data_IF_404478333099
#
_entry.id   IF_404478333099
#
_cell.length_a   1.000
_cell.length_b   1.000
_cell.length_c   1.000
_cell.angle_alpha   90.00
_cell.angle_beta   90.00
_cell.angle_gamma   90.00
#
_symmetry.space_group_name_H-M   'P 1'
#
loop_
_entity.id
_entity.type
_entity.pdbx_description
1 polymer ?
#
# COMPACT_ATOMS: atom_id res chain seq x y z
N UNK A 1 10.35 -31.63 -17.58
CA UNK A 1 11.63 -30.36 -16.96
C UNK A 1 10.80 -29.39 -17.61
N UNK A 2 10.08 -28.52 -16.61
CA UNK A 2 9.71 -27.32 -17.09
C UNK A 2 10.43 -26.87 -17.09
N UNK A 3 10.80 -25.82 -18.59
CA UNK A 3 12.21 -25.04 -18.91
C UNK A 3 11.39 -23.67 -18.56
N UNK A 4 12.18 -23.09 -17.31
CA UNK A 4 11.34 -21.74 -16.52
C UNK A 4 11.69 -20.43 -17.89
N UNK A 5 10.21 -19.50 -18.34
CA UNK A 5 10.55 -18.48 -19.15
C UNK A 5 11.92 -17.47 -18.66
N UNK A 6 12.58 -17.68 -17.60
CA UNK A 6 13.79 -16.84 -17.66
C UNK A 6 15.34 -17.42 -18.74
N UNK A 7 15.19 -19.13 -18.24
CA UNK A 7 16.14 -19.56 -18.80
C UNK A 7 16.09 -19.47 -20.72
N UNK A 8 14.35 -19.60 -20.69
CA UNK A 8 14.55 -19.84 -22.27
C UNK A 8 14.82 -18.24 -23.15
N UNK A 9 14.15 -17.17 -22.28
CA UNK A 9 14.95 -15.47 -22.84
C UNK A 9 16.23 -15.67 -22.55
N UNK A 10 16.93 -16.06 -21.47
CA UNK A 10 18.32 -16.00 -21.48
C UNK A 10 19.06 -16.71 -21.97
N UNK A 11 18.60 -17.84 -23.03
CA UNK A 11 18.80 -18.86 -23.90
C UNK A 11 19.29 -17.85 -25.14
N UNK A 12 18.17 -17.81 -25.54
CA UNK A 12 17.21 -16.38 -27.17
C UNK A 12 18.37 -15.00 -27.16
N UNK A 13 18.51 -14.72 -26.26
CA UNK A 13 19.41 -13.36 -26.15
C UNK A 13 21.06 -13.56 -26.32
N UNK A 14 21.28 -14.49 -25.52
CA UNK A 14 22.44 -15.35 -25.70
C UNK A 14 23.00 -15.76 -27.24
N UNK A 15 22.11 -16.79 -27.85
CA UNK A 15 22.04 -17.06 -29.03
C UNK A 15 22.19 -15.80 -30.07
N UNK A 16 21.14 -14.73 -29.81
CA UNK A 16 21.09 -13.85 -30.50
C UNK A 16 21.75 -12.74 -30.08
N UNK A 17 22.87 -12.67 -29.73
CA UNK A 17 24.32 -11.87 -29.05
C UNK A 17 25.16 -11.97 -30.14
N UNK A 18 26.10 -11.73 -30.03
CA UNK A 18 27.69 -11.84 -30.68
C UNK A 18 28.59 -12.76 -29.58
N UNK A 19 28.12 -12.77 -28.20
CA UNK A 19 29.17 -13.06 -27.21
C UNK A 19 28.50 -15.03 -27.36
N UNK A 20 29.45 -15.63 -26.98
CA UNK A 20 29.59 -17.10 -26.77
C UNK A 20 29.82 -17.33 -24.95
N UNK A 21 29.00 -18.07 -24.58
CA UNK A 21 29.41 -18.32 -23.15
C UNK A 21 30.45 -18.02 -22.28
N UNK A 22 32.11 -17.94 -23.45
CA UNK A 22 33.26 -18.55 -22.93
C UNK A 22 33.72 -16.76 -22.51
N UNK A 23 32.73 -15.98 -23.53
CA UNK A 23 33.27 -14.33 -23.86
C UNK A 23 32.40 -13.89 -22.83
N UNK A 24 30.93 -14.38 -22.55
CA UNK A 24 30.10 -13.49 -21.48
C UNK A 24 30.77 -14.08 -19.84
N UNK A 25 31.82 -15.42 -19.64
CA UNK A 25 31.89 -15.61 -18.40
C UNK A 25 33.21 -14.59 -18.24
N UNK A 26 34.20 -14.65 -19.43
CA UNK A 26 35.43 -13.44 -19.28
C UNK A 26 34.94 -12.34 -18.89
N UNK A 27 33.94 -11.56 -19.60
CA UNK A 27 33.18 -10.14 -19.23
C UNK A 27 32.36 -10.37 -17.75
N UNK A 28 31.63 -10.74 -17.40
CA UNK A 28 30.49 -11.13 -16.29
C UNK A 28 31.32 -11.57 -15.37
N UNK A 29 32.32 -12.59 -15.12
CA UNK A 29 32.87 -12.77 -13.69
C UNK A 29 32.52 -14.00 -13.42
N UNK A 30 31.06 -14.51 -13.75
CA UNK A 30 30.76 -15.43 -14.17
C UNK A 30 31.13 -17.19 -14.16
N UNK A 31 31.33 -17.90 -13.98
CA UNK A 31 31.68 -19.21 -14.05
C UNK A 31 30.75 -19.65 -15.40
N UNK A 32 31.52 -20.14 -16.56
CA UNK A 32 31.00 -21.11 -17.73
C UNK A 32 29.68 -21.94 -17.35
N UNK A 33 30.42 -22.62 -16.55
CA UNK A 33 29.17 -23.40 -16.07
C UNK A 33 28.01 -23.51 -15.22
N UNK A 34 28.05 -22.20 -14.65
CA UNK A 34 26.65 -21.43 -13.91
C UNK A 34 26.11 -20.81 -14.92
N UNK A 35 26.49 -19.89 -16.19
CA UNK A 35 25.86 -19.30 -17.32
C UNK A 35 25.19 -20.60 -18.21
N UNK A 36 25.87 -22.04 -18.28
CA UNK A 36 25.25 -23.02 -19.09
C UNK A 36 23.89 -23.77 -18.05
N UNK A 37 24.15 -23.48 -16.85
CA UNK A 37 23.34 -23.70 -15.78
C UNK A 37 21.73 -23.21 -16.03
N UNK A 38 22.04 -22.14 -15.96
CA UNK A 38 20.78 -20.66 -16.00
C UNK A 38 20.38 -20.65 -17.41
N UNK A 39 21.01 -21.34 -18.74
CA UNK A 39 20.17 -21.39 -19.79
C UNK A 39 19.50 -22.32 -20.10
N UNK A 40 20.07 -23.47 -19.49
CA UNK A 40 19.33 -25.02 -19.70
C UNK A 40 18.50 -24.82 -18.37
N UNK A 41 18.10 -23.76 -17.66
CA UNK A 41 16.89 -23.95 -16.86
C UNK A 41 17.21 -24.86 -15.22
N UNK A 42 18.46 -25.44 -15.15
CA UNK A 42 19.18 -26.41 -14.44
C UNK A 42 18.75 -25.90 -12.73
N UNK A 43 19.31 -24.18 -12.54
CA UNK A 43 19.31 -23.33 -12.18
C UNK A 43 19.28 -22.23 -12.12
N UNK A 44 19.00 -20.98 -11.58
CA UNK A 44 18.64 -19.62 -11.12
C UNK A 44 19.71 -18.79 -10.86
N UNK A 45 19.84 -17.73 -10.93
CA UNK A 45 21.29 -16.75 -10.69
C UNK A 45 20.62 -16.92 -8.74
N UNK A 46 21.66 -16.97 -7.81
CA UNK A 46 21.03 -16.47 -6.55
C UNK A 46 21.06 -15.49 -6.22
N UNK A 47 21.53 -14.36 -6.83
CA UNK A 47 21.10 -13.01 -6.19
C UNK A 47 20.87 -11.75 -8.23
N UNK A 48 20.65 -11.01 -7.45
CA UNK A 48 20.10 -9.71 -8.35
C UNK A 48 21.23 -9.57 -9.31
N UNK A 49 22.52 -9.07 -8.58
CA UNK A 49 23.60 -8.31 -9.17
C UNK A 49 24.20 -9.65 -10.08
N UNK A 50 23.90 -10.84 -10.33
CA UNK A 50 24.38 -12.05 -11.37
C UNK A 50 23.80 -11.37 -12.73
N UNK A 51 22.35 -10.72 -12.35
CA UNK A 51 21.63 -10.84 -13.56
C UNK A 51 21.79 -9.28 -14.13
N UNK A 52 21.97 -8.30 -13.13
CA UNK A 52 22.24 -7.26 -13.62
C UNK A 52 23.99 -7.46 -14.52
N UNK A 53 25.17 -8.12 -13.61
CA UNK A 53 26.37 -8.27 -14.75
C UNK A 53 25.87 -8.92 -16.14
N UNK A 54 24.81 -9.81 -16.11
CA UNK A 54 24.45 -10.49 -17.47
C UNK A 54 24.26 -9.59 -18.64
N UNK A 55 22.91 -8.83 -17.81
CA UNK A 55 22.32 -7.59 -18.61
C UNK A 55 23.26 -6.54 -19.51
N UNK A 56 24.15 -6.18 -18.08
CA UNK A 56 25.22 -5.25 -18.31
C UNK A 56 25.98 -5.67 -19.91
N UNK A 57 26.66 -6.62 -20.00
CA UNK A 57 27.36 -7.06 -21.37
C UNK A 57 26.60 -7.80 -22.59
N UNK A 58 25.34 -8.25 -22.06
CA UNK A 58 24.52 -8.26 -23.69
C UNK A 58 23.98 -7.35 -24.34
N UNK A 59 23.64 -6.73 -25.54
CA UNK A 59 23.62 -6.19 -26.69
C UNK A 59 21.89 -6.18 -26.38
N UNK A 60 21.03 -6.00 -25.40
CA UNK A 60 19.65 -5.86 -25.08
C UNK A 60 19.05 -4.59 -25.08
N UNK A 61 18.05 -4.35 -26.02
CA UNK A 61 17.37 -3.10 -25.99
C UNK A 61 16.78 -2.93 -24.50
N UNK A 62 16.26 -1.73 -23.83
CA UNK A 62 15.69 -1.59 -22.66
C UNK A 62 14.26 -2.85 -22.89
N UNK A 63 13.31 -2.65 -23.69
CA UNK A 63 12.64 -3.75 -23.28
C UNK A 63 12.87 -5.29 -22.94
N UNK A 64 13.72 -5.99 -23.62
CA UNK A 64 14.26 -6.89 -23.80
C UNK A 64 15.04 -6.96 -22.45
N UNK A 65 15.70 -6.24 -21.81
CA UNK A 65 16.42 -5.99 -20.24
C UNK A 65 15.02 -6.07 -19.12
N UNK A 66 13.91 -5.03 -19.43
CA UNK A 66 12.75 -5.36 -18.46
C UNK A 66 12.24 -6.69 -18.53
N UNK A 67 12.21 -7.17 -19.45
CA UNK A 67 11.22 -9.01 -19.81
C UNK A 67 12.20 -9.81 -18.97
N UNK A 68 13.53 -10.14 -19.17
CA UNK A 68 14.08 -10.61 -18.54
C UNK A 68 14.22 -10.56 -17.29
N UNK A 69 14.74 -9.22 -16.73
CA UNK A 69 14.23 -8.65 -14.79
C UNK A 69 13.29 -9.51 -14.50
N UNK A 70 12.23 -8.83 -15.16
CA UNK A 70 10.59 -9.90 -15.04
C UNK A 70 10.64 -10.99 -14.99
N UNK A 71 11.36 -11.94 -16.01
CA UNK A 71 11.04 -12.97 -16.39
C UNK A 71 11.85 -14.09 -14.74
N UNK A 72 13.17 -13.74 -14.39
CA UNK A 72 13.73 -13.65 -13.67
C UNK A 72 13.16 -14.19 -11.70
N UNK A 73 12.82 -12.18 -11.62
CA UNK A 73 11.94 -11.94 -10.88
C UNK A 73 10.70 -13.13 -10.67
N UNK A 74 9.89 -13.39 -11.30
CA UNK A 74 8.93 -14.22 -11.60
C UNK A 74 9.24 -15.81 -10.88
N UNK A 75 10.71 -15.88 -11.39
CA UNK A 75 11.07 -17.52 -11.46
C UNK A 75 11.43 -17.48 -9.87
N UNK A 76 12.17 -16.21 -9.05
CA UNK A 76 12.59 -16.62 -7.83
C UNK A 76 11.57 -15.84 -6.65
N UNK A 77 10.55 -15.56 -7.07
CA UNK A 77 9.35 -15.32 -5.85
C UNK A 77 7.98 -15.88 -6.38
N UNK A 78 7.32 -16.72 -7.55
CA UNK A 78 6.91 -16.94 -8.21
C UNK A 78 5.79 -15.48 -8.49
N UNK A 79 5.18 -15.68 -9.30
CA UNK A 79 3.80 -15.05 -10.41
C UNK A 79 3.03 -14.38 -9.44
N UNK A 80 2.77 -14.84 -8.46
CA UNK A 80 1.15 -14.08 -7.75
C UNK A 80 1.81 -13.21 -6.70
N UNK A 81 3.54 -13.53 -6.07
CA UNK A 81 4.28 -12.47 -4.86
C UNK A 81 4.53 -11.42 -6.39
N UNK A 82 4.89 -11.84 -7.49
CA UNK A 82 5.61 -10.63 -8.08
C UNK A 82 4.17 -9.64 -8.72
N UNK A 83 3.37 -10.11 -8.84
CA UNK A 83 2.31 -9.24 -9.01
C UNK A 83 1.70 -8.49 -7.98
N UNK A 84 1.94 -8.94 -5.80
CA UNK A 84 2.15 -8.29 -5.48
C UNK A 84 3.03 -7.67 -5.25
N UNK A 85 3.68 -7.53 -5.38
CA UNK A 85 5.40 -6.39 -5.84
C UNK A 85 5.11 -5.41 -6.48
N UNK A 86 4.24 -5.40 -7.48
CA UNK A 86 4.18 -4.73 -8.22
C UNK A 86 3.02 -3.85 -7.88
N UNK A 87 1.76 -4.23 -7.39
CA UNK A 87 0.85 -3.28 -6.48
C UNK A 87 1.81 -3.01 -5.49
N UNK A 88 2.14 -3.40 -4.92
CA UNK A 88 2.78 -2.20 -3.44
C UNK A 88 4.29 -1.28 -3.77
N UNK A 89 4.89 -1.63 -5.38
CA UNK A 89 5.46 -0.47 -5.68
C UNK A 89 4.92 0.82 -5.74
N UNK A 90 3.32 0.54 -6.84
CA UNK A 90 2.47 1.68 -7.02
C UNK A 90 2.00 2.30 -5.99
N UNK A 91 1.56 1.66 -4.87
CA UNK A 91 0.84 1.65 -3.44
C UNK A 91 2.10 2.72 -2.92
N UNK A 92 3.09 2.62 -2.93
CA UNK A 92 4.17 3.48 -2.58
C UNK A 92 4.41 4.53 -3.65
N UNK A 93 4.13 4.57 -4.71
CA UNK A 93 4.20 6.20 -5.42
C UNK A 93 3.01 6.83 -5.73
N UNK A 94 2.39 6.17 -5.55
CA UNK A 94 0.79 6.90 -5.27
C UNK A 94 0.33 7.83 -3.75
N UNK A 95 1.68 7.57 -2.65
CA UNK A 95 1.46 8.57 -2.01
C UNK A 95 2.63 10.27 -2.39
N UNK A 96 3.18 9.76 -3.11
CA UNK A 96 3.95 11.34 -4.30
C UNK A 96 2.67 12.01 -5.21
N UNK A 97 2.10 11.09 -5.07
CA UNK A 97 0.81 12.07 -5.89
C UNK A 97 -0.34 12.31 -5.42
N UNK A 98 -0.67 12.06 -3.90
CA UNK A 98 -1.55 12.98 -3.09
C UNK A 98 -0.82 14.18 -2.35
N UNK A 99 -1.73 15.04 -2.08
CA UNK A 99 -3.23 15.50 -2.75
C UNK A 99 -3.34 16.24 -3.47
N UNK A 100 -2.93 16.57 -5.08
CA UNK A 100 -2.51 17.30 -6.34
C UNK A 100 -3.64 17.83 -7.19
N UNK A 101 -4.74 16.50 -6.82
CA UNK A 101 -6.36 16.76 -8.05
C UNK A 101 -6.91 17.98 -7.31
N UNK A 102 -6.79 19.36 -7.63
CA UNK A 102 -8.02 20.27 -7.65
C UNK A 102 -8.57 20.36 -8.86
N UNK A 103 -9.70 18.70 -8.74
CA UNK A 103 -11.18 19.18 -9.06
C UNK A 103 -11.90 19.68 -8.45
N UNK A 104 -11.79 20.93 -8.64
CA UNK A 104 -12.82 22.01 -8.29
C UNK A 104 -14.36 21.44 -8.58
N UNK A 105 -14.90 20.63 -8.12
CA UNK A 105 -16.36 19.97 -7.98
C UNK A 105 -17.17 21.45 -7.41
N UNK A 106 -18.18 21.97 -8.21
CA UNK A 106 -18.92 22.96 -7.95
C UNK A 106 -19.72 22.34 -6.64
N UNK A 107 -19.27 21.82 -5.39
CA UNK A 107 -20.57 21.54 -4.46
C UNK A 107 -21.76 22.19 -4.18
N UNK A 108 -22.08 23.58 -4.71
CA UNK A 108 -23.24 23.89 -4.35
C UNK A 108 -24.34 23.42 -5.04
N UNK A 109 -24.93 22.33 -4.50
CA UNK A 109 -26.11 21.90 -5.10
C UNK A 109 -27.43 22.35 -4.98
N UNK A 110 -28.50 23.05 -5.36
CA UNK A 110 -29.40 23.26 -4.53
C UNK A 110 -30.59 22.10 -5.40
N UNK A 111 -30.82 21.27 -4.67
CA UNK A 111 -31.95 20.56 -4.91
C UNK A 111 -33.70 20.59 -4.58
N UNK A 112 -34.37 20.73 -5.75
CA UNK A 112 -35.71 21.76 -5.48
C UNK A 112 -36.09 20.16 -5.64
N UNK A 113 -36.17 18.69 -6.35
CA UNK A 113 -36.61 17.65 -5.90
C UNK A 113 -35.51 16.61 -6.40
N UNK A 114 -35.53 15.58 -6.00
CA UNK A 114 -34.80 14.73 -6.34
C UNK A 114 -35.70 12.95 -6.60
N UNK A 115 -34.83 12.55 -7.91
CA UNK A 115 -35.53 11.22 -8.20
C UNK A 115 -35.63 10.48 -7.30
N UNK A 116 -36.62 9.23 -6.84
CA UNK A 116 -36.38 7.85 -6.15
C UNK A 116 -35.42 6.74 -6.90
N UNK A 117 -35.31 6.96 -8.10
CA UNK A 117 -34.65 5.91 -8.78
C UNK A 117 -33.31 6.80 -9.83
N UNK A 118 -32.30 5.86 -9.72
CA UNK A 118 -31.21 6.88 -10.25
C UNK A 118 -30.89 5.93 -11.53
N UNK A 119 -30.90 6.21 -12.79
CA UNK A 119 -31.29 5.07 -14.36
C UNK A 119 -29.94 5.72 -14.59
N UNK A 120 -28.82 5.93 -14.36
CA UNK A 120 -27.32 5.98 -14.98
C UNK A 120 -26.26 6.75 -13.92
N UNK A 121 -25.29 6.38 -14.08
CA UNK A 121 -24.10 6.88 -13.15
C UNK A 121 -24.07 8.38 -12.80
N UNK A 122 -24.80 9.45 -13.57
CA UNK A 122 -24.53 10.79 -13.63
C UNK A 122 -25.68 11.09 -12.46
N UNK A 123 -26.87 10.13 -12.30
CA UNK A 123 -28.22 10.80 -11.95
C UNK A 123 -27.47 9.95 -10.23
N UNK A 124 -27.10 8.65 -10.04
CA UNK A 124 -26.60 8.47 -8.91
C UNK A 124 -25.56 9.06 -8.18
N UNK A 125 -24.82 10.28 -9.06
CA UNK A 125 -23.79 11.15 -8.10
C UNK A 125 -24.67 12.48 -7.70
N UNK A 126 -25.91 13.09 -8.89
CA UNK A 126 -26.04 14.00 -7.63
C UNK A 126 -27.21 13.31 -6.73
N UNK A 127 -27.66 12.15 -6.91
CA UNK A 127 -28.14 11.24 -5.45
C UNK A 127 -26.74 11.48 -4.36
N UNK A 128 -26.13 11.32 -4.50
CA UNK A 128 -24.70 11.13 -3.72
C UNK A 128 -24.51 12.80 -2.98
N UNK A 129 -24.32 13.47 -3.93
CA UNK A 129 -24.83 15.00 -3.50
C UNK A 129 -25.53 15.14 -2.56
N UNK A 130 -27.10 15.05 -2.82
CA UNK A 130 -28.19 14.93 -2.09
C UNK A 130 -27.64 14.63 -0.67
N UNK A 131 -27.56 13.28 -0.23
CA UNK A 131 -27.55 12.61 0.86
C UNK A 131 -26.28 13.25 1.88
N UNK A 132 -25.23 13.67 0.96
CA UNK A 132 -24.00 14.23 1.63
C UNK A 132 -24.26 15.57 2.50
N UNK A 133 -25.52 16.63 1.50
CA UNK A 133 -26.13 17.60 2.41
C UNK A 133 -27.04 17.16 2.88
N UNK A 134 -28.01 16.38 3.10
CA UNK A 134 -28.26 16.23 4.03
C UNK A 134 -27.74 15.73 5.47
N UNK A 135 -26.80 14.56 5.36
CA UNK A 135 -25.89 14.47 6.60
C UNK A 135 -25.06 15.80 6.80
N UNK A 136 -24.30 16.45 6.32
CA UNK A 136 -23.94 17.99 6.44
C UNK A 136 -24.81 19.07 7.15
N UNK A 137 -26.48 18.83 7.09
CA UNK A 137 -27.68 19.89 7.54
C UNK A 137 -27.63 19.41 8.66
N UNK A 138 -27.24 17.87 9.02
CA UNK A 138 -28.21 17.24 10.57
C UNK A 138 -26.98 17.05 11.27
N UNK A 139 -26.60 16.04 11.07
CA UNK A 139 -25.63 15.11 11.90
C UNK A 139 -23.76 15.47 11.85
N UNK A 140 -23.63 15.82 10.36
CA UNK A 140 -22.39 15.62 9.71
C UNK A 140 -21.55 14.25 9.36
N UNK A 141 -22.49 12.92 9.78
CA UNK A 141 -22.24 11.67 9.45
C UNK A 141 -23.05 11.07 8.19
N UNK A 142 -22.03 10.20 8.20
CA UNK A 142 -22.27 9.26 6.78
C UNK A 142 -22.24 7.90 7.32
N UNK A 143 -22.46 7.17 6.51
CA UNK A 143 -22.55 5.90 6.69
C UNK A 143 -22.14 5.14 5.29
N UNK A 144 -21.33 4.24 5.05
CA UNK A 144 -21.32 3.90 3.97
C UNK A 144 -20.77 1.82 3.90
N UNK A 145 -21.66 1.33 3.38
CA UNK A 145 -21.19 0.05 3.20
C UNK A 145 -20.68 -0.18 1.64
N UNK A 146 -19.59 0.11 0.87
CA UNK A 146 -19.06 -0.11 -0.36
C UNK A 146 -17.59 0.05 -0.25
N UNK A 147 -17.01 -0.43 -1.20
CA UNK A 147 -15.51 -0.28 -1.40
C UNK A 147 -15.05 0.64 -1.97
N UNK A 148 -13.72 0.82 -2.00
CA UNK A 148 -13.34 2.49 -2.24
C UNK A 148 -12.81 2.52 -3.65
N UNK A 149 -13.19 1.24 -4.67
CA UNK A 149 -12.72 0.90 -6.03
C UNK A 149 -13.72 1.21 -6.90
N UNK A 150 -14.40 2.43 -6.84
CA UNK A 150 -15.91 2.88 -7.35
C UNK A 150 -15.84 4.36 -7.70
N UNK A 151 -16.53 4.77 -8.43
CA UNK A 151 -16.24 6.03 -9.15
C UNK A 151 -16.88 7.29 -8.16
N UNK A 152 -17.80 6.32 -6.73
CA UNK A 152 -18.24 7.58 -6.52
C UNK A 152 -17.72 8.10 -5.02
N UNK A 153 -16.36 7.53 -4.89
CA UNK A 153 -15.56 7.50 -4.07
C UNK A 153 -14.78 8.79 -3.87
N UNK A 154 -14.24 9.20 -4.97
CA UNK A 154 -13.65 10.88 -5.58
C UNK A 154 -14.46 11.83 -4.64
N UNK A 155 -16.10 11.54 -5.21
CA UNK A 155 -17.25 12.77 -4.56
C UNK A 155 -16.79 13.15 -2.87
N UNK A 156 -17.14 11.83 -2.51
CA UNK A 156 -17.19 11.10 -1.08
C UNK A 156 -16.00 12.08 -0.35
N UNK A 157 -14.82 11.79 -1.18
CA UNK A 157 -13.45 12.50 -1.26
C UNK A 157 -13.42 13.93 -1.11
N UNK A 158 -14.34 14.52 -2.04
CA UNK A 158 -14.32 15.97 -1.94
C UNK A 158 -14.79 16.73 -0.96
N UNK A 159 -15.87 16.05 -0.69
CA UNK A 159 -16.58 16.57 0.51
C UNK A 159 -15.75 16.57 1.88
N UNK A 160 -15.44 15.36 2.36
CA UNK A 160 -14.63 14.79 3.26
C UNK A 160 -13.28 16.50 3.12
N UNK A 161 -12.70 16.52 2.21
CA UNK A 161 -11.54 17.91 1.73
C UNK A 161 -12.25 18.78 1.81
N UNK A 162 -13.19 19.53 1.71
CA UNK A 162 -13.98 20.80 1.98
C UNK A 162 -14.78 21.02 3.64
N UNK A 163 -15.07 19.49 3.83
CA UNK A 163 -15.63 20.03 5.41
C UNK A 163 -15.40 19.01 6.55
N UNK A 164 -14.22 19.34 6.78
CA UNK A 164 -13.06 18.75 7.95
C UNK A 164 -14.44 17.93 9.27
N UNK A 165 -14.99 18.61 9.65
CA UNK A 165 -16.19 18.28 10.40
C UNK A 165 -17.23 16.78 10.06
N UNK A 166 -17.01 16.76 8.50
CA UNK A 166 -17.50 15.66 8.13
C UNK A 166 -17.22 14.35 8.74
N UNK A 167 -18.31 13.08 9.61
CA UNK A 167 -17.60 11.93 10.11
C UNK A 167 -17.85 10.64 9.38
N UNK A 168 -17.10 10.15 8.84
CA UNK A 168 -17.18 9.09 8.15
C UNK A 168 -17.22 7.85 8.47
N UNK A 169 -18.23 6.72 8.20
CA UNK A 169 -18.03 5.50 9.02
C UNK A 169 -18.19 4.59 7.93
N UNK A 170 -17.26 3.87 7.27
CA UNK A 170 -17.18 2.94 6.30
C UNK A 170 -16.66 1.25 6.84
N UNK A 171 -17.61 0.41 6.02
CA UNK A 171 -17.30 -1.25 6.14
C UNK A 171 -16.99 -1.42 4.79
N UNK A 172 -15.55 -1.88 4.24
CA UNK A 172 -15.51 -2.77 3.34
C UNK A 172 -15.46 -3.88 2.93
N UNK A 173 -15.68 -4.70 2.10
CA UNK A 173 -15.50 -5.86 1.89
C UNK A 173 -14.36 -6.48 1.49
N UNK A 174 -13.87 -6.99 1.94
CA UNK A 174 -12.30 -7.71 1.60
C UNK A 174 -12.77 -9.03 1.60
N UNK A 175 -11.37 -9.69 0.54
CA UNK A 175 -11.44 -11.03 0.14
C UNK A 175 -10.48 -11.88 1.10
N UNK A 176 -11.36 -13.14 1.69
CA UNK A 176 -10.45 -13.82 2.27
C UNK A 176 -9.61 -14.51 1.52
N UNK A 177 -8.33 -14.30 1.60
CA UNK A 177 -7.69 -14.70 0.61
C UNK A 177 -7.08 -15.94 0.86
N UNK A 178 -7.65 -17.06 0.19
CA UNK A 178 -6.62 -18.42 0.00
C UNK A 178 -5.39 -17.81 -0.56
N UNK A 179 -4.28 -19.03 -0.59
CA UNK A 179 -2.95 -18.86 -1.73
C UNK A 179 -3.17 -18.25 -2.67
N UNK A 180 -4.52 -18.42 -3.50
CA UNK A 180 -4.74 -17.95 -4.80
C UNK A 180 -4.97 -16.34 -5.35
N UNK A 181 -5.11 -15.53 -4.48
CA UNK A 181 -5.74 -14.30 -5.14
C UNK A 181 -4.80 -13.28 -4.63
N UNK A 182 -4.46 -12.41 -5.86
CA UNK A 182 -4.05 -10.69 -6.03
C UNK A 182 -4.44 -10.17 -4.97
N UNK A 183 -3.75 -8.77 -5.15
CA UNK A 183 -3.25 -8.27 -3.77
C UNK A 183 -4.86 -7.12 -3.63
N UNK A 184 -5.72 -7.20 -4.21
CA UNK A 184 -6.88 -6.72 -4.10
C UNK A 184 -7.75 -6.24 -2.70
N UNK A 185 -6.95 -6.76 -1.53
CA UNK A 185 -7.26 -5.67 -0.38
C UNK A 185 -6.13 -4.80 0.01
N UNK A 186 -5.04 -4.73 -0.93
CA UNK A 186 -4.10 -3.76 -0.67
C UNK A 186 -4.41 -2.41 -2.07
N UNK A 187 -4.75 -3.04 -2.84
CA UNK A 187 -5.59 -1.88 -3.76
C UNK A 187 -6.90 -0.94 -3.23
N UNK A 188 -7.73 -2.11 -2.60
CA UNK A 188 -8.93 -1.49 -1.29
C UNK A 188 -8.22 -0.14 -0.62
N UNK A 189 -6.88 -0.59 -0.11
CA UNK A 189 -6.27 0.41 1.04
C UNK A 189 -5.62 1.57 0.34
N UNK A 190 -5.02 1.11 -0.78
CA UNK A 190 -4.36 2.49 -1.67
C UNK A 190 -5.58 3.52 -2.07
N UNK A 191 -6.92 3.20 -2.38
CA UNK A 191 -7.77 4.10 -3.02
C UNK A 191 -8.56 4.55 -1.72
N UNK A 192 -8.03 4.58 -0.38
CA UNK A 192 -8.79 4.27 0.71
C UNK A 192 -7.73 5.44 1.67
N UNK A 193 -6.17 5.76 0.93
CA UNK A 193 -5.46 6.54 1.38
C UNK A 193 -5.68 7.55 1.09
N UNK A 194 -6.39 8.25 0.57
CA UNK A 194 -6.56 10.18 -0.10
C UNK A 194 -7.42 10.26 1.40
N UNK A 195 -8.77 9.49 1.53
CA UNK A 195 -9.35 10.10 2.82
C UNK A 195 -9.22 9.91 4.27
N UNK A 196 -7.78 8.64 4.61
CA UNK A 196 -7.13 8.59 6.04
C UNK A 196 -6.39 10.08 5.94
N UNK A 197 -5.37 10.25 4.99
CA UNK A 197 -4.70 11.32 5.34
C UNK A 197 -5.43 12.71 5.84
N UNK A 198 -6.88 12.90 5.63
CA UNK A 198 -7.28 13.89 5.67
C UNK A 198 -7.69 14.24 7.12
N UNK A 199 -8.11 15.25 7.78
CA UNK A 199 -8.33 15.70 8.97
C UNK A 199 -9.61 15.17 10.14
N UNK A 200 -10.35 14.68 8.81
CA UNK A 200 -11.86 14.22 9.16
C UNK A 200 -11.49 12.96 10.18
N UNK A 201 -12.98 12.97 11.09
CA UNK A 201 -12.81 11.84 11.46
C UNK A 201 -13.34 10.62 11.25
N UNK A 202 -12.61 9.34 10.81
CA UNK A 202 -12.76 8.66 9.60
C UNK A 202 -12.86 7.10 10.88
N UNK A 203 -13.49 6.29 10.36
CA UNK A 203 -13.73 5.02 10.72
C UNK A 203 -14.20 3.94 9.88
N UNK A 204 -12.82 3.36 9.49
CA UNK A 204 -13.17 2.13 8.14
C UNK A 204 -13.10 0.84 9.08
N UNK A 205 -13.80 0.22 8.72
CA UNK A 205 -13.88 -1.48 9.30
C UNK A 205 -13.87 -2.08 8.22
N UNK A 206 -13.46 -3.30 7.69
CA UNK A 206 -13.67 -4.63 6.91
C UNK A 206 -14.28 -5.81 7.57
N UNK A 207 -15.35 -6.47 6.75
CA UNK A 207 -15.59 -7.97 6.71
C UNK A 207 -14.90 -8.36 5.51
N UNK A 208 -15.11 -10.12 5.97
CA UNK A 208 -14.53 -10.92 4.73
C UNK A 208 -15.83 -11.60 4.04
N UNK A 209 -16.19 -10.77 2.80
CA UNK A 209 -16.88 -11.30 2.06
C UNK A 209 -16.27 -12.72 1.51
N UNK A 210 -17.27 -13.73 1.99
CA UNK A 210 -17.61 -15.09 1.91
C UNK A 210 -18.02 -15.14 0.32
N UNK A 211 -17.51 -15.78 -0.90
CA UNK A 211 -17.80 -16.42 -1.84
C UNK A 211 -19.08 -16.59 -2.15
N UNK A 212 -19.91 -17.22 -0.53
CA UNK A 212 -21.33 -18.27 -0.84
C UNK A 212 -22.21 -17.00 0.26
N UNK A 213 -21.70 -15.95 0.46
CA UNK A 213 -22.46 -14.43 1.23
C UNK A 213 -23.82 -14.35 0.13
N UNK A 214 -25.02 -14.67 0.61
CA UNK A 214 -26.28 -14.09 0.06
C UNK A 214 -26.70 -12.88 -0.64
N UNK A 215 -25.36 -11.59 0.31
CA UNK A 215 -25.48 -10.41 0.12
C UNK A 215 -24.88 -10.42 -1.51
N UNK A 216 -23.74 -11.02 -1.77
CA UNK A 216 -23.33 -11.21 -2.95
C UNK A 216 -24.19 -11.51 -4.00
N UNK A 217 -25.60 -11.78 -3.92
CA UNK A 217 -26.31 -12.18 -4.99
C UNK A 217 -27.42 -10.88 -4.70
N UNK A 218 -27.30 -9.96 -3.66
CA UNK A 218 -28.08 -8.84 -3.48
C UNK A 218 -28.15 -8.01 -5.33
N UNK A 219 -29.62 -7.08 -5.72
CA UNK A 219 -29.51 -6.28 -6.86
C UNK A 219 -28.51 -4.98 -6.12
N UNK A 220 -28.70 -5.00 -4.70
CA UNK A 220 -28.14 -3.37 -4.56
C UNK A 220 -26.76 -4.11 -3.23
N UNK A 221 -25.52 -4.45 -3.66
CA UNK A 221 -24.92 -4.78 -2.56
C UNK A 221 -24.43 -3.68 -1.59
N UNK A 222 -24.41 -2.36 -2.31
CA UNK A 222 -24.03 -0.96 -1.74
C UNK A 222 -25.10 -0.36 -0.98
N UNK A 223 -24.70 0.47 0.15
CA UNK A 223 -25.55 1.80 0.30
C UNK A 223 -24.64 2.50 1.10
N UNK A 224 -25.16 3.56 0.85
CA UNK A 224 -24.77 4.86 1.84
C UNK A 224 -26.38 5.76 2.13
N UNK A 225 -25.84 6.03 3.71
CA UNK A 225 -27.12 6.81 4.85
C UNK A 225 -26.54 7.77 4.92
N UNK A 226 -27.54 8.81 5.53
CA UNK A 226 -27.64 9.90 6.33
C UNK A 226 -28.06 9.63 7.27
N UNK A 227 -28.57 11.22 8.03
CA UNK A 227 -29.60 11.08 8.93
C UNK A 227 -31.29 10.27 8.51
N UNK A 228 -31.73 11.12 7.27
CA UNK A 228 -32.93 10.80 6.80
C UNK A 228 -33.26 9.98 5.42
N UNK A 229 -32.13 9.79 5.08
CA UNK A 229 -32.14 9.43 3.71
C UNK A 229 -31.12 8.11 3.17
N UNK A 230 -31.38 7.18 2.45
CA UNK A 230 -30.32 5.91 2.28
C UNK A 230 -30.83 5.55 0.34
N UNK A 231 -29.19 6.08 -0.05
CA UNK A 231 -29.34 5.14 -1.02
C UNK A 231 -28.46 3.53 -0.87
N UNK A 232 -29.21 2.67 -1.64
CA UNK A 232 -29.37 1.72 -1.98
C UNK A 232 -28.47 1.74 -3.88
N UNK A 233 -27.41 0.73 -3.92
CA UNK A 233 -26.49 1.08 -5.39
C UNK A 233 -25.95 -0.35 -5.64
N UNK A 234 -26.08 -0.74 -6.87
CA UNK A 234 -26.05 -1.81 -7.51
C UNK A 234 -24.40 -2.13 -7.40
N UNK A 235 -24.20 -3.25 -7.92
CA UNK A 235 -22.66 -3.33 -8.12
C UNK A 235 -22.29 -2.83 -8.81
N UNK A 236 -22.57 -1.88 -10.20
CA UNK A 236 -21.82 -1.46 -11.38
C UNK A 236 -21.88 -0.43 -11.21
N UNK A 237 -22.37 0.52 -9.74
CA UNK A 237 -22.68 1.61 -9.70
C UNK A 237 -23.46 2.53 -10.79
N UNK A 238 -24.35 1.51 -11.43
CA UNK A 238 -25.03 2.55 -12.51
C UNK A 238 -26.34 2.63 -11.95
N UNK A 239 -26.65 2.13 -11.39
CA UNK A 239 -28.73 1.94 -10.91
C UNK A 239 -28.48 2.50 -8.83
N UNK A 240 -29.24 3.49 -8.80
CA UNK A 240 -29.31 3.71 -7.26
C UNK A 240 -30.66 3.52 -7.19
N UNK A 241 -31.19 3.85 -5.72
CA UNK A 241 -32.14 3.52 -5.25
C UNK A 241 -32.39 4.64 -4.00
N UNK A 242 -32.97 5.69 -3.85
CA UNK A 242 -33.39 6.67 -2.61
C UNK A 242 -34.58 6.49 -2.08
N UNK A 243 -34.21 5.74 -0.48
CA UNK A 243 -35.02 5.70 0.49
C UNK A 243 -35.19 6.27 1.43
N UNK A 244 -36.22 6.79 1.85
CA UNK A 244 -36.42 8.08 2.91
C UNK A 244 -37.80 6.98 3.88
N UNK A 245 -38.66 6.35 3.90
CA UNK A 245 -39.19 5.42 4.81
C UNK A 245 -38.42 4.46 4.80
N UNK A 246 -38.79 4.14 6.41
CA UNK A 246 -38.56 2.64 7.59
C UNK A 246 -36.62 2.51 6.65
N UNK A 247 -35.93 3.74 7.01
CA UNK A 247 -34.42 3.63 6.70
C UNK A 247 -34.19 3.09 7.95
N UNK A 248 -34.58 3.66 9.31
CA UNK A 248 -34.44 3.04 10.79
C UNK A 248 -33.68 1.23 10.74
N UNK A 249 -34.79 0.57 10.00
CA UNK A 249 -34.49 -0.65 9.43
C UNK A 249 -33.23 -1.09 9.16
N UNK A 250 -32.63 -0.22 7.74
CA UNK A 250 -31.60 -0.03 7.13
C UNK A 250 -30.06 0.33 8.07
N UNK A 251 -30.38 0.95 8.64
CA UNK A 251 -29.64 1.82 9.61
C UNK A 251 -29.32 0.64 10.78
N UNK A 252 -30.41 0.13 11.04
CA UNK A 252 -29.93 -1.19 12.07
C UNK A 252 -29.34 -2.13 11.23
N UNK A 253 -29.82 -2.23 10.53
CA UNK A 253 -28.66 -3.58 9.48
C UNK A 253 -26.91 -3.32 9.43
N UNK A 254 -26.80 -1.64 8.82
CA UNK A 254 -25.31 -1.82 8.78
C UNK A 254 -24.86 -1.18 10.59
N UNK A 255 -25.80 -1.38 11.49
CA UNK A 255 -25.17 -1.46 12.10
C UNK A 255 -25.22 -2.29 13.16
N UNK A 256 -25.77 -3.69 12.95
CA UNK A 256 -25.26 -4.92 12.97
C UNK A 256 -24.14 -5.19 11.69
N UNK A 257 -23.83 -4.91 10.63
CA UNK A 257 -22.51 -5.43 10.02
C UNK A 257 -21.54 -4.63 10.73
N UNK A 258 -21.77 -3.46 11.16
CA UNK A 258 -20.88 -2.66 11.30
C UNK A 258 -20.15 -3.12 13.12
N UNK A 259 -21.11 -4.03 13.98
CA UNK A 259 -20.71 -4.45 15.05
C UNK A 259 -19.69 -5.76 15.35
N UNK A 260 -19.99 -6.63 13.72
CA UNK A 260 -19.57 -8.02 13.22
C UNK A 260 -17.91 -7.39 12.45
N UNK A 261 -17.57 -6.27 12.00
CA UNK A 261 -16.70 -5.67 11.48
C UNK A 261 -15.82 -5.67 11.87
N UNK A 262 -14.02 -5.88 11.72
CA UNK A 262 -13.12 -5.96 12.37
C UNK A 262 -12.59 -4.33 12.25
N UNK A 263 -12.24 -3.64 12.40
CA UNK A 263 -11.15 -2.27 12.26
C UNK A 263 -10.08 -2.52 12.04
N UNK A 264 -9.98 -1.75 10.62
CA UNK A 264 -9.40 -1.77 9.44
C UNK A 264 -7.86 -0.74 9.98
N UNK A 265 -7.73 0.14 10.32
CA UNK A 265 -7.62 1.08 10.68
C UNK A 265 -7.47 1.89 11.87
N UNK A 266 -6.43 2.35 12.70
CA UNK A 266 -6.14 3.42 13.52
C UNK A 266 -5.55 4.42 13.57
N UNK A 267 -6.18 6.12 13.71
CA UNK A 267 -5.83 6.89 12.65
C UNK A 267 -5.57 7.24 14.33
N UNK A 268 -4.54 7.85 14.86
CA UNK A 268 -3.99 9.18 15.30
C UNK A 268 -2.65 10.09 15.13
N UNK A 269 -2.97 11.14 15.49
CA UNK A 269 -3.07 12.55 15.56
C UNK A 269 -1.33 12.99 16.01
N UNK A 270 -0.75 13.08 15.28
CA UNK A 270 0.75 13.29 16.09
C UNK A 270 0.66 14.77 17.14
N UNK A 271 0.04 14.62 18.29
CA UNK A 271 0.09 16.10 19.23
C UNK A 271 1.49 16.32 19.96
N UNK A 272 2.71 15.80 19.43
CA UNK A 272 4.10 15.67 19.61
C UNK A 272 5.34 14.90 19.18
N UNK A 273 6.10 15.55 18.73
CA UNK A 273 6.72 14.74 18.15
C UNK A 273 7.05 13.56 17.96
N UNK A 274 7.24 13.20 16.10
CA UNK A 274 7.07 12.03 15.31
C UNK A 274 8.34 10.66 16.13
N UNK A 275 9.38 11.20 16.79
CA UNK A 275 10.04 10.03 17.09
C UNK A 275 9.85 9.88 18.30
N UNK A 276 8.85 9.84 19.34
CA UNK A 276 7.96 9.93 20.47
C UNK A 276 6.93 8.48 20.24
N UNK A 277 6.21 9.01 18.57
CA UNK A 277 5.63 7.79 18.24
C UNK A 277 6.40 6.76 17.76
N UNK A 278 7.52 7.04 17.15
CA UNK A 278 8.14 6.31 16.60
C UNK A 278 8.96 4.93 17.72
N UNK A 279 9.82 5.45 18.28
CA UNK A 279 9.89 4.83 20.07
C UNK A 279 8.80 4.13 20.31
N UNK A 280 7.52 4.86 20.92
CA UNK A 280 6.61 3.93 21.87
C UNK A 280 5.98 2.97 20.76
N UNK A 281 6.39 3.02 19.39
CA UNK A 281 5.47 1.99 18.81
C UNK A 281 6.58 0.71 18.80
N UNK A 282 7.60 1.03 18.83
CA UNK A 282 8.96 0.35 18.65
C UNK A 282 8.91 -0.54 20.06
N UNK A 283 9.04 0.19 21.33
CA UNK A 283 9.08 0.06 22.65
C UNK A 283 8.24 -0.98 22.93
N UNK A 284 6.56 -0.83 22.09
CA UNK A 284 5.73 -1.43 23.04
C UNK A 284 5.77 -2.77 22.26
N UNK A 285 6.12 -2.98 21.36
CA UNK A 285 6.38 -4.61 20.87
C UNK A 285 7.99 -5.32 21.02
N UNK A 286 7.39 -6.34 21.99
CA UNK A 286 8.63 -7.57 22.34
C UNK A 286 9.20 -8.44 21.27
N UNK A 287 10.44 -8.84 21.38
CA UNK A 287 10.83 -9.98 20.12
C UNK A 287 9.88 -10.00 19.07
N UNK A 288 10.05 -9.28 17.99
CA UNK A 288 9.75 -9.32 17.01
C UNK A 288 10.61 -8.61 15.78
N UNK A 289 10.83 -8.95 14.80
CA UNK A 289 12.03 -8.66 13.57
C UNK A 289 10.72 -7.48 12.69
N UNK A 290 11.82 -5.93 12.95
CA UNK A 290 11.07 -4.97 12.41
C UNK A 290 11.81 -4.33 11.13
N UNK A 291 10.81 -4.38 10.15
CA UNK A 291 11.43 -4.05 8.91
C UNK A 291 11.09 -2.16 8.79
N UNK A 292 11.91 -1.37 8.22
CA UNK A 292 11.40 -0.19 8.42
C UNK A 292 12.36 0.23 6.69
N UNK A 293 11.38 0.89 5.91
CA UNK A 293 11.34 1.66 4.77
C UNK A 293 11.42 2.81 4.92
N UNK A 294 12.29 4.10 4.40
CA UNK A 294 11.98 5.08 4.73
C UNK A 294 13.09 5.84 3.70
N UNK A 295 13.16 7.00 3.23
CA UNK A 295 14.36 7.84 3.07
C UNK A 295 15.27 8.14 3.96
N UNK A 296 16.48 8.34 3.81
CA UNK A 296 17.24 8.51 4.17
C UNK A 296 17.61 9.62 5.02
N UNK A 297 17.58 10.61 4.51
CA UNK A 297 17.01 12.09 5.04
C UNK A 297 15.97 12.14 6.59
N UNK A 298 15.16 11.30 6.33
CA UNK A 298 14.12 11.30 7.41
C UNK A 298 14.60 10.54 8.66
N UNK A 299 15.42 9.63 8.36
CA UNK A 299 16.15 8.73 9.68
C UNK A 299 17.19 9.23 10.02
N UNK A 300 17.69 10.28 9.04
CA UNK A 300 19.07 10.79 9.65
C UNK A 300 18.78 11.86 11.02
N UNK A 301 17.52 12.66 10.56
CA UNK A 301 16.61 13.48 11.30
C UNK A 301 15.93 13.13 12.57
N UNK A 302 15.59 11.71 12.39
CA UNK A 302 15.39 10.83 13.89
C UNK A 302 16.49 11.00 14.11
N UNK A 303 17.61 10.59 13.50
CA UNK A 303 18.59 10.37 14.82
C UNK A 303 19.77 11.01 14.97
N UNK A 304 19.65 12.67 14.43
CA UNK A 304 20.28 13.99 14.44
C UNK A 304 19.33 14.09 15.76
N UNK A 305 18.32 14.26 15.88
CA UNK A 305 17.32 14.91 17.14
C UNK A 305 17.38 13.74 18.17
N UNK A 306 17.34 12.54 18.08
CA UNK A 306 18.01 11.29 19.27
C UNK A 306 19.25 11.59 19.73
N UNK A 307 19.96 12.31 19.17
CA UNK A 307 21.89 12.83 19.78
C UNK A 307 21.42 13.84 20.40
N UNK A 308 20.66 14.66 20.15
CA UNK A 308 20.80 16.24 20.82
C UNK A 308 19.51 16.41 22.19
N UNK A 309 18.83 15.16 21.87
CA UNK A 309 17.94 15.43 23.09
C UNK A 309 17.74 14.23 24.00
N UNK A 310 18.80 14.01 25.03
CA UNK A 310 18.19 13.61 26.36
C UNK A 310 18.67 12.05 26.37
N UNK A 311 19.32 11.71 27.55
CA UNK A 311 19.30 9.97 27.55
C UNK A 311 18.55 9.06 27.59
N UNK A 312 17.41 9.50 28.05
CA UNK A 312 16.20 8.54 28.21
C UNK A 312 15.55 7.92 26.47
N UNK A 313 15.99 8.73 25.67
CA UNK A 313 15.14 7.90 24.09
C UNK A 313 16.48 7.62 23.70
N UNK A 314 17.66 7.28 24.10
CA UNK A 314 19.07 6.77 23.23
C UNK A 314 19.16 5.63 24.51
N UNK A 315 18.88 5.52 25.97
CA UNK A 315 18.52 4.19 26.60
C UNK A 315 17.34 3.47 26.09
N UNK A 316 16.29 3.99 25.44
CA UNK A 316 14.80 3.28 25.06
C UNK A 316 15.44 2.39 23.56
N UNK A 317 15.97 3.45 23.02
CA UNK A 317 16.14 2.77 21.58
C UNK A 317 17.34 1.50 21.73
N UNK A 318 18.28 1.74 22.66
CA UNK A 318 19.67 1.29 22.83
C UNK A 318 18.56 -0.95 23.62
N UNK A 319 17.83 -0.38 24.60
CA UNK A 319 17.22 -1.41 24.77
C UNK A 319 16.07 -2.18 23.92
N UNK A 320 15.80 -1.28 23.01
CA UNK A 320 15.03 -2.05 21.79
C UNK A 320 15.83 -2.99 21.06
N UNK A 321 17.00 -1.80 20.83
CA UNK A 321 17.90 -2.97 19.41
C UNK A 321 18.85 -3.84 20.12
N UNK A 322 19.04 -3.84 21.48
CA UNK A 322 19.67 -5.41 22.13
C UNK A 322 18.78 -6.79 22.62
N UNK A 323 16.90 -6.17 22.23
CA UNK A 323 16.34 -7.20 22.16
C UNK A 323 15.53 -7.66 20.90
N UNK A 324 15.51 -6.59 19.63
CA UNK A 324 15.05 -7.04 18.29
C UNK A 324 16.07 -7.17 17.46
N UNK A 325 15.46 -7.72 15.75
CA UNK A 325 16.17 -7.39 14.81
C UNK A 325 15.78 -6.29 14.20
N UNK A 326 16.33 -5.55 13.71
CA UNK A 326 15.82 -4.24 12.74
C UNK A 326 16.64 -4.39 11.68
N UNK A 327 15.63 -4.44 10.30
CA UNK A 327 16.37 -3.94 9.39
C UNK A 327 16.01 -2.91 8.34
N UNK A 328 16.96 -2.34 7.85
CA UNK A 328 16.32 -0.92 7.67
C UNK A 328 16.68 -0.83 5.97
N UNK A 329 15.38 -0.24 5.13
CA UNK A 329 15.39 -0.22 3.72
C UNK A 329 15.45 1.08 3.45
N UNK A 330 16.25 1.87 2.83
CA UNK A 330 16.75 3.25 2.56
C UNK A 330 16.38 3.73 1.22
N UNK A 331 16.17 4.34 0.86
CA UNK A 331 16.18 4.96 -0.42
C UNK A 331 16.95 6.28 -0.22
N UNK A 332 17.82 6.64 -1.18
CA UNK A 332 19.06 8.07 -1.18
C UNK A 332 18.89 8.55 -2.91
N UNK A 333 19.16 9.75 -2.71
CA UNK A 333 19.05 10.82 -3.90
C UNK A 333 20.79 10.48 -4.27
N UNK A 334 21.63 10.22 -3.43
CA UNK A 334 23.10 10.17 -3.72
C UNK A 334 24.19 9.33 -3.49
N UNK A 335 25.01 8.71 -3.59
CA UNK A 335 25.95 7.67 -3.36
C UNK A 335 26.59 7.83 -2.86
N UNK A 336 26.56 9.15 -2.32
CA UNK A 336 27.75 9.84 -0.77
C UNK A 336 27.52 9.51 0.35
N UNK A 337 25.63 9.76 0.67
CA UNK A 337 25.42 9.37 1.83
C UNK A 337 25.48 7.95 2.78
N UNK A 338 25.92 6.95 1.86
CA UNK A 338 26.08 5.69 2.12
C UNK A 338 26.81 5.83 3.56
N UNK A 339 28.27 6.62 3.08
CA UNK A 339 29.25 6.33 4.15
C UNK A 339 29.13 7.05 5.70
N UNK A 340 28.64 8.11 5.60
CA UNK A 340 28.33 9.03 6.70
C UNK A 340 27.25 8.59 7.57
N UNK A 341 26.19 7.85 6.97
CA UNK A 341 25.13 7.21 7.60
C UNK A 341 25.75 5.66 8.34
N UNK A 342 26.42 5.07 7.32
CA UNK A 342 26.60 3.50 7.79
C UNK A 342 27.80 4.16 9.23
N UNK A 343 28.82 4.91 9.66
CA UNK A 343 29.25 5.57 10.30
C UNK A 343 28.62 5.63 11.87
N UNK A 344 27.39 6.55 11.69
CA UNK A 344 26.55 6.58 12.85
C UNK A 344 26.23 5.12 13.22
N UNK A 345 25.93 4.06 12.54
CA UNK A 345 24.69 3.31 12.82
C UNK A 345 25.73 1.67 13.13
N UNK A 346 26.90 1.88 12.49
CA UNK A 346 28.22 0.39 12.93
C UNK A 346 28.53 -0.03 13.86
N UNK A 347 28.04 0.91 15.04
CA UNK A 347 28.36 0.30 16.33
C UNK A 347 26.80 -0.99 16.89
N UNK A 348 25.82 -0.83 16.14
CA UNK A 348 23.87 -1.42 16.44
C UNK A 348 23.77 -2.50 15.84
N UNK A 349 23.23 -3.77 16.13
CA UNK A 349 23.16 -4.51 15.58
C UNK A 349 21.89 -4.64 14.40
N UNK A 350 22.16 -3.57 13.57
CA UNK A 350 21.28 -3.10 11.78
C UNK A 350 21.71 -4.27 10.96
N UNK A 351 20.98 -4.45 9.80
CA UNK A 351 20.99 -4.81 8.61
C UNK A 351 20.64 -3.53 7.94
N UNK A 352 21.15 -2.95 7.00
CA UNK A 352 21.00 -2.16 6.46
C UNK A 352 21.41 -2.03 5.05
N UNK A 353 19.99 -1.95 3.89
CA UNK A 353 19.80 -1.70 2.51
C UNK A 353 19.35 -0.55 1.94
N UNK A 354 20.52 -0.07 1.21
CA UNK A 354 20.00 1.18 0.75
C UNK A 354 20.37 1.11 -1.04
N UNK A 355 18.97 1.82 -1.23
CA UNK A 355 19.07 1.58 -2.93
C UNK A 355 18.61 3.25 -3.38
N UNK A 356 19.27 3.56 -4.73
CA UNK A 356 19.06 4.97 -5.32
C UNK A 356 17.22 5.12 -5.25
N UNK A 357 16.71 6.52 -5.10
CA UNK A 357 15.28 6.85 -5.34
C UNK A 357 15.28 6.39 -6.84
N UNK A 358 15.69 6.98 -7.46
CA UNK A 358 15.25 7.22 -8.63
C UNK A 358 15.05 5.29 -9.02
N UNK A 359 15.25 4.60 -8.44
CA UNK A 359 14.36 2.79 -8.23
C UNK A 359 13.07 2.60 -7.83
N UNK A 360 13.32 3.22 -6.60
CA UNK A 360 12.08 3.32 -5.85
C UNK A 360 11.48 4.84 -5.36
N UNK A 361 10.64 5.33 -5.93
CA UNK A 361 10.46 6.96 -5.67
C UNK A 361 9.41 6.61 -4.36
N UNK A 362 10.04 6.65 -3.17
CA UNK A 362 10.07 6.85 -1.91
C UNK A 362 9.51 8.42 -1.32
N UNK A 363 8.57 8.37 -0.90
CA UNK A 363 8.06 9.63 -0.02
C UNK A 363 9.18 9.86 0.97
N UNK A 364 9.81 11.46 1.13
CA UNK A 364 10.68 11.55 1.52
C UNK A 364 9.83 12.09 2.89
N UNK A 365 8.95 12.00 3.04
CA UNK A 365 8.27 12.29 4.69
C UNK A 365 7.34 11.15 5.21
N UNK A 366 7.61 9.97 4.43
CA UNK A 366 7.02 8.67 5.00
C UNK A 366 8.35 7.78 5.66
N UNK A 367 7.63 7.60 6.86
CA UNK A 367 7.96 5.86 7.74
C UNK A 367 6.85 5.04 7.22
N UNK A 368 7.24 3.67 6.78
CA UNK A 368 6.83 2.53 6.84
C UNK A 368 7.74 1.56 7.80
N UNK A 369 7.10 1.16 9.16
CA UNK A 369 7.27 0.30 9.78
C UNK A 369 6.51 -1.47 9.90
N UNK A 370 6.48 -1.79 9.21
CA UNK A 370 6.58 -3.44 9.02
C UNK A 370 6.77 -4.25 10.31
N UNK A 371 5.68 -5.37 10.95
CA UNK A 371 5.98 -6.33 11.80
C UNK A 371 5.53 -7.23 11.24
N UNK A 372 5.57 -8.54 11.56
CA UNK A 372 4.52 -9.93 11.73
C UNK A 372 3.08 -9.92 11.53
N UNK A 373 2.62 -8.24 12.32
CA UNK A 373 1.43 -8.59 13.11
C UNK A 373 0.71 -7.01 12.08
N UNK A 374 1.15 -6.08 11.98
CA UNK A 374 0.88 -4.43 12.13
C UNK A 374 1.96 -4.34 10.68
N UNK A 375 1.30 -3.52 9.97
CA UNK A 375 1.39 -2.08 9.05
C UNK A 375 1.30 -0.93 9.82
N UNK A 376 2.50 -0.27 9.85
CA UNK A 376 2.61 1.22 10.58
C UNK A 376 3.13 2.30 9.16
N UNK A 377 2.35 3.56 9.17
CA UNK A 377 2.79 3.96 8.09
C UNK A 377 2.73 5.75 9.23
N UNK A 378 3.47 6.27 9.14
CA UNK A 378 4.30 6.70 9.97
C UNK A 378 4.43 8.44 8.80
N UNK A 379 3.48 9.24 8.66
CA UNK A 379 3.60 10.72 7.81
C UNK A 379 4.08 11.77 9.13
N UNK A 380 4.01 13.08 8.82
CA UNK A 380 4.30 14.17 9.29
C UNK A 380 2.82 14.18 10.24
N UNK A 381 1.82 14.71 10.23
CA UNK A 381 0.68 14.31 10.69
C UNK A 381 -0.24 13.61 11.94
N UNK A 382 0.05 12.38 10.98
CA UNK A 382 -0.86 11.40 11.37
C UNK A 382 -0.18 10.21 11.03
N UNK A 383 -0.44 8.96 12.17
CA UNK A 383 -0.45 7.38 11.68
C UNK A 383 -1.19 7.03 11.78
N UNK A 384 -0.90 5.67 10.82
CA UNK A 384 -2.11 5.06 10.18
C UNK A 384 -1.05 3.77 10.73
N UNK A 385 -2.38 2.89 11.54
CA UNK A 385 -1.89 1.19 11.98
C UNK A 385 -2.93 0.31 11.14
N UNK A 386 -2.23 -0.71 10.70
CA UNK A 386 -3.23 -1.27 9.83
C UNK A 386 -2.85 -2.60 10.59
N UNK A 387 -3.86 -3.51 10.82
CA UNK A 387 -3.99 -4.69 11.41
C UNK A 387 -4.36 -6.09 10.60
N UNK A 388 -4.48 -5.47 9.58
CA UNK A 388 -5.24 -7.02 8.55
C UNK A 388 -3.96 -7.88 7.84
N UNK A 389 -4.11 -8.90 8.29
CA UNK A 389 -3.51 -9.79 7.62
C UNK A 389 -2.55 -10.29 6.24
N UNK A 390 -3.57 -9.84 5.33
CA UNK A 390 -3.19 -9.99 3.89
C UNK A 390 -2.09 -8.51 3.40
N UNK A 391 -2.62 -7.67 4.21
CA UNK A 391 -1.88 -6.32 3.86
C UNK A 391 -0.78 -6.76 4.40
N UNK A 392 -0.72 -7.10 5.98
CA UNK A 392 0.87 -6.97 6.56
C UNK A 392 1.71 -8.36 5.77
N UNK A 393 1.00 -9.31 5.31
CA UNK A 393 1.79 -10.20 4.42
C UNK A 393 2.01 -10.11 3.18
N UNK A 394 1.46 -8.51 1.99
CA UNK A 394 1.95 -8.23 1.15
C UNK A 394 3.10 -7.28 1.57
N UNK A 395 3.11 -6.77 2.73
CA UNK A 395 4.27 -5.88 3.11
C UNK A 395 5.12 -6.60 3.34
N UNK A 396 5.46 -7.76 3.43
CA UNK A 396 6.53 -8.43 3.93
C UNK A 396 7.61 -8.58 2.60
N UNK A 397 6.64 -8.53 1.38
CA UNK A 397 7.06 -8.67 -0.05
C UNK A 397 8.46 -7.00 -0.39
N UNK A 398 8.15 -6.16 0.57
CA UNK A 398 8.92 -4.96 0.22
C UNK A 398 10.16 -5.42 0.32
N UNK A 399 11.19 -6.21 1.12
CA UNK A 399 12.29 -6.55 1.33
C UNK A 399 13.03 -6.81 -0.27
N UNK A 400 12.03 -8.11 -0.73
CA UNK A 400 12.49 -8.52 -2.74
C UNK A 400 12.06 -7.19 -3.30
N UNK A 401 11.35 -6.45 -3.02
CA UNK A 401 11.34 -5.12 -3.89
C UNK A 401 12.40 -4.52 -4.08
N UNK A 402 13.02 -4.07 -2.47
CA UNK A 402 14.29 -3.21 -2.71
C UNK A 402 15.66 -4.04 -2.59
N UNK A 403 15.51 -5.24 -2.81
CA UNK A 403 16.57 -6.10 -2.95
C UNK A 403 16.83 -5.97 -4.59
N UNK A 404 15.77 -6.25 -5.34
CA UNK A 404 15.36 -6.49 -6.48
C UNK A 404 15.67 -5.12 -7.74
N UNK A 405 15.46 -4.30 -7.34
CA UNK A 405 15.77 -2.63 -8.05
C UNK A 405 17.12 -2.23 -7.77
#
# INVERSE_FOLDING_TARGET
MHINNFSLLLKQYINESQYNVVTLSKLTNISRSSIQKFMSGIQIPKNYETIEKLIQFLPLSIIQKDELKKAYMIEQVGYLNYQKMTVLKEFIQSFNTYPSSSFNYNLSYKFNKINKFAHNPEELKLMLHFIIEDALNHSKQIKILMNADNPLFEIIYQYAKNYPDLVIKQIVNFKNLGNDVTSSNLEQLEKLLPLLLLKNKTSIKYIYGKENNPNYYSIFPYSIASDNYIILINSDYTLGMLINENQKYLINEFNKKNKLAKKLIYKSKNKTNYINTFLNTLTNQKNTNFQIFSHISLIYTYLKILNQNQSSYKNKLNEFLQNNHLTLYLTSDQNTDKKSFTNILTNNHFNIHIINKNKINFPDDLLILNTQTSLILIFKNINITIYENTICQDFQLLDKLFISE
#
